data_IF_773763643797
#
_entry.id   IF_773763643797
#
_cell.length_a   1.000
_cell.length_b   1.000
_cell.length_c   1.000
_cell.angle_alpha   90.00
_cell.angle_beta   90.00
_cell.angle_gamma   90.00
#
_symmetry.space_group_name_H-M   'P 1'
#
loop_
_entity.id
_entity.type
_entity.pdbx_description
1 polymer ?
#
# COMPACT_ATOMS: atom_id res chain seq x y z
N UNK A 1 -6.38 -41.60 -4.71
CA UNK A 1 -4.66 -41.19 -5.22
C UNK A 1 -4.59 -39.94 -5.24
N UNK A 2 -4.50 -39.79 -3.81
CA UNK A 2 -2.92 -39.29 -3.20
C UNK A 2 -2.35 -38.08 -3.66
N UNK A 3 -2.56 -37.14 -2.79
CA UNK A 3 -2.24 -36.41 -1.10
C UNK A 3 -0.39 -36.38 -1.70
N UNK A 4 0.01 -35.32 -2.00
CA UNK A 4 1.30 -34.90 -1.49
C UNK A 4 1.53 -33.51 -2.29
N UNK A 5 1.48 -32.60 -1.07
CA UNK A 5 2.85 -31.65 -1.49
C UNK A 5 2.13 -30.10 -0.41
N UNK A 6 2.20 -30.98 1.05
CA UNK A 6 2.58 -29.47 1.73
C UNK A 6 3.50 -30.28 2.62
N UNK A 7 4.53 -29.41 2.42
CA UNK A 7 5.50 -28.96 3.45
C UNK A 7 6.68 -27.98 3.09
N UNK A 8 7.23 -27.18 3.77
CA UNK A 8 8.03 -25.92 3.92
C UNK A 8 7.53 -24.46 3.95
N UNK A 9 7.99 -24.06 5.24
CA UNK A 9 8.19 -23.10 5.79
C UNK A 9 7.23 -21.56 5.65
N UNK A 10 6.29 -22.25 6.65
CA UNK A 10 5.75 -20.90 8.21
C UNK A 10 7.00 -20.71 8.71
N UNK A 11 7.23 -19.64 8.70
CA UNK A 11 8.84 -18.23 8.89
C UNK A 11 8.67 -17.42 8.76
N UNK A 12 8.20 -15.87 8.75
CA UNK A 12 7.29 -15.21 9.54
C UNK A 12 6.50 -14.27 9.60
N UNK A 13 6.52 -14.46 10.82
CA UNK A 13 5.80 -13.80 11.87
C UNK A 13 6.80 -12.93 13.16
N UNK A 14 6.82 -11.69 13.32
CA UNK A 14 7.21 -11.23 14.83
C UNK A 14 5.80 -11.00 15.48
N UNK A 15 5.74 -11.54 17.03
CA UNK A 15 5.10 -10.92 17.64
C UNK A 15 4.34 -9.65 17.95
N UNK A 16 3.98 -8.98 17.88
CA UNK A 16 3.65 -7.67 19.14
C UNK A 16 3.27 -7.70 20.01
N UNK A 17 3.64 -8.02 20.92
CA UNK A 17 3.22 -7.90 22.42
C UNK A 17 2.49 -6.72 22.89
N UNK A 18 1.52 -6.56 23.10
CA UNK A 18 0.32 -5.69 23.28
C UNK A 18 -0.37 -6.28 25.26
N UNK A 19 0.55 -5.80 25.93
CA UNK A 19 -0.29 -6.24 27.53
C UNK A 19 0.97 -5.46 28.28
N UNK A 20 1.23 -4.71 29.06
CA UNK A 20 0.84 -3.72 30.36
C UNK A 20 2.44 -2.87 30.14
N UNK A 21 1.67 -1.08 30.19
CA UNK A 21 1.83 -0.33 30.75
C UNK A 21 1.20 0.18 32.04
N UNK A 22 1.74 0.15 32.59
CA UNK A 22 1.25 1.05 34.31
C UNK A 22 1.92 2.68 34.00
N UNK A 23 1.12 3.93 34.34
CA UNK A 23 1.79 4.74 34.12
C UNK A 23 2.61 5.20 35.71
N UNK A 24 3.40 6.43 35.49
CA UNK A 24 3.69 6.71 36.76
C UNK A 24 3.14 7.46 37.92
N UNK A 25 3.18 6.79 39.06
CA UNK A 25 3.13 7.76 40.29
C UNK A 25 4.23 8.18 41.10
N UNK A 26 4.93 8.84 41.36
CA UNK A 26 5.49 9.59 42.68
C UNK A 26 5.41 9.40 43.66
N UNK A 27 6.67 8.75 44.50
CA UNK A 27 7.28 9.79 45.64
C UNK A 27 8.43 9.19 46.24
N UNK A 28 9.55 9.97 46.03
CA UNK A 28 10.68 10.43 46.81
C UNK A 28 10.77 9.49 48.30
N UNK A 29 11.97 8.41 48.82
CA UNK A 29 12.37 8.84 49.75
C UNK A 29 14.29 8.69 49.61
N UNK A 30 14.61 9.97 50.60
CA UNK A 30 15.99 9.95 50.86
C UNK A 30 17.05 9.23 51.79
N UNK A 31 18.00 9.02 51.46
CA UNK A 31 19.28 8.26 51.68
C UNK A 31 20.51 8.89 51.32
N UNK A 32 20.88 9.94 52.06
CA UNK A 32 22.70 10.84 51.50
C UNK A 32 22.98 9.90 52.63
N UNK A 33 24.33 8.89 52.04
CA UNK A 33 25.73 9.10 52.87
C UNK A 33 27.06 9.11 51.78
N UNK A 34 27.65 9.96 52.54
CA UNK A 34 29.04 10.70 51.72
C UNK A 34 30.34 9.80 52.05
N UNK A 35 32.02 9.65 51.27
CA UNK A 35 32.42 8.54 51.43
C UNK A 35 33.43 8.87 52.55
N UNK A 36 34.59 7.97 52.67
CA UNK A 36 35.63 8.95 53.06
C UNK A 36 37.39 7.59 52.17
N UNK A 37 37.83 8.80 51.55
CA UNK A 37 39.33 8.50 51.18
C UNK A 37 40.14 6.88 52.12
N UNK A 38 40.87 6.62 51.22
CA UNK A 38 41.96 5.77 51.71
C UNK A 38 42.65 5.32 50.72
N UNK A 39 44.06 5.26 50.60
CA UNK A 39 45.23 4.44 49.44
C UNK A 39 45.08 3.37 50.51
N UNK A 40 45.71 2.38 49.35
CA UNK A 40 47.04 2.08 49.00
C UNK A 40 47.15 0.88 47.94
N UNK A 41 48.17 1.14 47.28
CA UNK A 41 49.08 0.70 46.02
C UNK A 41 49.22 -0.66 46.62
N UNK A 42 48.96 -1.37 45.43
CA UNK A 42 49.71 -2.77 45.65
C UNK A 42 49.83 -3.60 43.91
N UNK A 43 50.94 -3.49 43.75
CA UNK A 43 51.45 -4.23 42.49
C UNK A 43 51.42 -5.10 42.21
N UNK A 44 50.85 -5.54 41.22
CA UNK A 44 50.43 -7.40 40.55
C UNK A 44 51.14 -7.18 39.09
N UNK A 45 52.02 -8.87 39.35
CA UNK A 45 52.74 -8.54 38.16
C UNK A 45 52.25 -9.00 36.93
N UNK A 46 52.66 -8.46 35.55
CA UNK A 46 52.28 -8.90 33.70
C UNK A 46 52.49 -10.04 33.95
N UNK A 47 51.71 -11.45 34.18
CA UNK A 47 52.16 -12.64 33.50
C UNK A 47 51.87 -12.30 31.82
N UNK A 48 52.88 -12.53 31.16
CA UNK A 48 53.40 -12.59 29.61
C UNK A 48 52.28 -13.94 28.92
N UNK A 49 50.98 -14.11 28.96
CA UNK A 49 50.83 -15.18 28.24
C UNK A 49 50.58 -15.09 26.83
N UNK A 50 51.71 -15.90 25.70
CA UNK A 50 51.40 -15.58 24.42
C UNK A 50 50.23 -16.04 24.09
N UNK A 51 49.77 -15.52 22.98
CA UNK A 51 48.42 -16.21 22.18
C UNK A 51 48.67 -17.12 21.26
N UNK A 52 47.95 -18.50 21.72
CA UNK A 52 48.23 -19.35 20.64
C UNK A 52 47.10 -19.17 18.94
N UNK A 53 47.58 -19.08 18.19
CA UNK A 53 46.66 -19.24 16.74
C UNK A 53 45.83 -19.85 16.39
N UNK A 54 44.26 -19.53 16.88
CA UNK A 54 43.26 -20.69 16.08
C UNK A 54 42.52 -19.78 16.56
N UNK A 55 41.96 -18.58 15.98
CA UNK A 55 41.27 -17.25 15.40
C UNK A 55 41.44 -16.77 14.27
N UNK A 56 41.33 -17.45 13.58
CA UNK A 56 41.21 -16.10 11.76
C UNK A 56 40.68 -17.25 10.75
N UNK A 57 39.69 -18.23 10.85
CA UNK A 57 39.38 -18.63 9.94
C UNK A 57 37.77 -18.93 10.00
N UNK A 58 37.09 -18.45 11.18
CA UNK A 58 35.74 -18.65 11.05
C UNK A 58 35.16 -17.68 11.34
N UNK A 59 35.31 -16.73 10.83
CA UNK A 59 35.10 -14.95 11.41
C UNK A 59 34.85 -14.83 9.60
N UNK A 60 35.44 -15.29 8.83
CA UNK A 60 35.10 -15.19 7.38
C UNK A 60 33.76 -15.46 6.95
N UNK A 61 33.21 -16.84 7.43
CA UNK A 61 31.92 -17.49 6.78
C UNK A 61 30.97 -17.04 6.96
N UNK A 62 30.88 -15.98 8.50
CA UNK A 62 29.53 -15.38 8.66
C UNK A 62 29.06 -13.93 8.42
N UNK A 63 30.39 -13.45 7.34
CA UNK A 63 30.14 -12.28 7.31
C UNK A 63 29.34 -12.20 5.38
N UNK A 64 30.08 -13.51 4.92
CA UNK A 64 29.27 -13.57 3.29
C UNK A 64 27.62 -13.77 3.36
N UNK A 65 27.13 -14.03 4.40
CA UNK A 65 25.61 -14.71 4.52
C UNK A 65 24.54 -13.55 4.86
N UNK A 66 25.25 -12.09 5.33
CA UNK A 66 24.63 -10.96 5.41
C UNK A 66 23.60 -10.25 4.14
N UNK A 67 24.36 -10.86 2.71
CA UNK A 67 24.53 -9.84 1.71
C UNK A 67 23.72 -10.33 0.58
N UNK A 68 22.57 -11.15 1.21
CA UNK A 68 21.33 -11.14 -0.38
C UNK A 68 20.32 -10.93 0.37
N UNK A 69 20.24 -9.30 0.68
CA UNK A 69 18.62 -9.38 0.67
C UNK A 69 18.07 -8.00 -0.05
N UNK A 70 19.37 -7.52 -1.20
CA UNK A 70 18.56 -6.58 -1.79
C UNK A 70 17.73 -7.00 -2.87
N UNK A 71 16.15 -7.41 -2.73
CA UNK A 71 14.73 -7.24 -3.57
C UNK A 71 14.80 -6.02 -3.74
N UNK A 72 15.29 -6.11 -5.04
CA UNK A 72 14.47 -4.84 -6.29
C UNK A 72 13.14 -4.45 -5.58
N UNK A 73 13.45 -3.65 -5.00
CA UNK A 73 12.06 -2.82 -4.37
C UNK A 73 11.42 -2.13 -6.23
N UNK A 74 10.55 -2.42 -6.63
CA UNK A 74 10.14 -2.08 -7.94
C UNK A 74 9.90 -0.57 -7.46
N UNK A 75 9.44 0.00 -8.61
CA UNK A 75 9.87 1.51 -8.49
C UNK A 75 8.30 1.70 -7.99
N UNK A 76 7.83 1.39 -7.00
CA UNK A 76 6.29 1.45 -6.78
C UNK A 76 6.73 2.05 -5.52
N UNK A 77 5.81 3.75 -5.48
CA UNK A 77 5.61 4.71 -4.76
C UNK A 77 4.47 4.03 -3.91
N UNK A 78 4.66 4.37 -2.46
CA UNK A 78 3.23 4.35 -1.28
C UNK A 78 3.22 5.46 -0.40
N UNK A 79 3.85 6.56 -0.77
CA UNK A 79 4.23 7.87 0.44
C UNK A 79 4.52 9.36 -1.10
N UNK A 80 4.66 10.38 -0.15
CA UNK A 80 4.91 11.52 -0.49
C UNK A 80 4.90 11.42 -2.64
N UNK A 81 3.50 10.96 -3.35
CA UNK A 81 3.78 11.12 -4.72
C UNK A 81 3.64 11.97 -5.08
N UNK A 82 4.68 12.47 -6.14
CA UNK A 82 4.58 12.70 -7.52
C UNK A 82 3.07 13.17 -7.96
N UNK A 83 2.39 13.79 -7.87
CA UNK A 83 1.16 13.45 -8.45
C UNK A 83 0.94 13.92 -9.90
N UNK A 84 1.99 15.19 -10.20
CA UNK A 84 2.30 15.69 -11.00
C UNK A 84 2.56 14.58 -12.80
N UNK A 85 3.36 13.20 -12.35
CA UNK A 85 3.23 11.67 -12.90
C UNK A 85 2.30 10.80 -13.26
N UNK A 86 1.29 10.91 -12.54
CA UNK A 86 -0.19 10.35 -12.97
C UNK A 86 -0.98 10.99 -14.33
N UNK A 87 -0.72 11.82 -14.49
CA UNK A 87 -1.26 12.34 -15.55
C UNK A 87 -1.00 11.62 -16.79
N UNK A 88 -2.11 11.48 -17.96
CA UNK A 88 -2.39 10.63 -19.00
C UNK A 88 -3.39 9.73 -19.04
N UNK A 89 -3.26 8.30 -19.39
CA UNK A 89 -4.10 7.67 -20.13
C UNK A 89 -3.61 6.26 -19.00
N UNK A 90 -4.95 5.57 -18.52
CA UNK A 90 -5.19 4.39 -17.86
C UNK A 90 -6.32 3.78 -18.30
N UNK A 91 -6.19 2.59 -17.78
CA UNK A 91 -7.21 1.52 -18.56
C UNK A 91 -7.99 0.50 -16.96
N UNK A 92 -8.70 0.77 -16.31
CA UNK A 92 -9.59 0.08 -15.23
C UNK A 92 -9.23 -1.27 -15.39
N UNK A 93 -8.29 -1.85 -14.14
CA UNK A 93 -8.25 -3.59 -14.16
C UNK A 93 -9.10 -4.25 -13.60
N UNK A 94 -8.70 -3.46 -12.16
CA UNK A 94 -9.42 -4.67 -11.35
C UNK A 94 -10.62 -3.33 -10.15
N UNK A 95 -11.87 -3.78 -10.12
CA UNK A 95 -12.53 -3.04 -8.93
C UNK A 95 -13.63 -3.79 -7.97
N UNK A 96 -13.26 -3.26 -6.88
CA UNK A 96 -14.11 -4.25 -5.71
C UNK A 96 -14.58 -3.34 -4.61
N UNK A 97 -15.61 -3.97 -4.07
CA UNK A 97 -16.26 -3.10 -3.05
C UNK A 97 -16.92 -4.07 -1.69
N UNK A 98 -16.98 -3.18 -1.01
CA UNK A 98 -17.69 -4.07 0.49
C UNK A 98 -19.09 -4.62 0.28
N UNK A 99 -19.68 -3.47 -0.55
CA UNK A 99 -21.12 -3.71 -1.29
C UNK A 99 -20.89 -3.72 -2.53
N UNK A 100 -21.29 -5.18 -2.97
CA UNK A 100 -21.02 -6.09 -4.40
C UNK A 100 -22.05 -5.28 -5.18
N UNK A 101 -23.00 -4.73 -5.14
CA UNK A 101 -23.97 -4.37 -6.31
C UNK A 101 -23.15 -2.51 -6.49
N UNK A 102 -22.21 -2.43 -5.59
CA UNK A 102 -21.52 -1.02 -6.28
C UNK A 102 -20.67 -1.12 -7.23
N UNK A 103 -20.08 -2.31 -7.62
CA UNK A 103 -18.95 -3.07 -8.71
C UNK A 103 -19.77 -3.88 -9.90
N UNK A 104 -21.52 -4.08 -9.58
CA UNK A 104 -22.23 -5.25 -10.34
C UNK A 104 -22.49 -3.83 -11.79
N UNK A 105 -22.96 -4.70 -13.06
CA UNK A 105 -23.16 -3.98 -14.32
C UNK A 105 -24.72 -3.09 -14.13
N UNK A 106 -24.19 -2.15 -14.91
CA UNK A 106 -25.21 -1.00 -14.82
C UNK A 106 -25.17 -0.23 -13.04
N UNK A 107 -23.93 -0.61 -12.13
CA UNK A 107 -23.87 0.19 -11.02
C UNK A 107 -23.10 1.71 -11.79
N UNK A 108 -23.97 2.61 -11.03
CA UNK A 108 -22.88 4.31 -11.47
C UNK A 108 -21.66 4.16 -10.77
N UNK A 109 -21.16 3.58 -9.96
CA UNK A 109 -19.77 3.46 -9.09
C UNK A 109 -18.72 2.44 -10.65
N UNK A 110 -19.42 1.90 -11.49
CA UNK A 110 -18.64 0.85 -12.19
C UNK A 110 -17.95 1.67 -13.25
N UNK A 111 -16.93 2.70 -12.69
CA UNK A 111 -16.76 3.46 -13.46
C UNK A 111 -15.12 2.67 -14.48
N UNK A 112 -14.75 3.28 -15.71
CA UNK A 112 -13.25 3.05 -16.50
C UNK A 112 -13.11 4.50 -17.02
N UNK A 113 -11.88 4.33 -15.95
CA UNK A 113 -10.92 5.71 -16.31
C UNK A 113 -10.64 5.29 -17.85
N UNK A 114 -10.61 6.85 -18.56
CA UNK A 114 -10.05 7.10 -19.54
C UNK A 114 -8.33 7.90 -19.41
N UNK A 115 -8.47 9.16 -18.64
CA UNK A 115 -7.27 10.28 -19.09
C UNK A 115 -7.64 10.81 -17.42
N UNK A 116 -6.59 10.68 -16.52
CA UNK A 116 -6.23 11.64 -15.91
C UNK A 116 -5.92 13.23 -16.09
N UNK A 117 -5.95 14.13 -15.40
CA UNK A 117 -5.01 15.07 -15.51
C UNK A 117 -5.13 15.86 -14.22
N UNK A 118 -4.03 16.30 -14.17
CA UNK A 118 -3.43 17.34 -13.03
C UNK A 118 -3.81 18.77 -13.30
N UNK A 119 -4.79 19.28 -12.67
CA UNK A 119 -5.19 21.01 -13.10
C UNK A 119 -4.24 21.68 -11.93
N UNK A 120 -4.24 23.45 -12.75
CA UNK A 120 -3.45 24.35 -12.25
C UNK A 120 -3.27 24.09 -10.70
N UNK A 121 -4.40 24.01 -9.83
CA UNK A 121 -5.40 24.23 -8.49
C UNK A 121 -4.84 22.63 -7.68
N UNK A 122 -3.81 21.80 -8.89
CA UNK A 122 -3.85 20.71 -8.08
C UNK A 122 -4.77 19.65 -7.73
N UNK A 123 -5.84 20.04 -8.10
CA UNK A 123 -7.48 18.88 -8.58
C UNK A 123 -6.99 18.09 -9.29
N UNK A 124 -7.40 17.11 -9.68
CA UNK A 124 -7.57 16.10 -10.52
C UNK A 124 -8.90 16.28 -11.41
N UNK A 125 -8.82 15.95 -12.58
CA UNK A 125 -9.76 15.66 -13.56
C UNK A 125 -9.55 14.38 -13.84
N UNK A 126 -10.81 13.93 -13.92
CA UNK A 126 -11.22 12.45 -14.47
C UNK A 126 -11.76 12.36 -15.06
N UNK A 127 -11.23 11.60 -16.62
CA UNK A 127 -12.33 11.18 -17.95
C UNK A 127 -12.67 9.94 -17.94
N UNK A 128 -13.74 9.58 -18.25
CA UNK A 128 -14.00 8.33 -17.69
C UNK A 128 -15.24 7.98 -18.38
N UNK A 129 -15.75 6.32 -18.54
CA UNK A 129 -16.98 6.41 -19.30
C UNK A 129 -17.75 5.41 -17.73
N UNK A 130 -18.87 5.16 -18.19
CA UNK A 130 -19.71 4.96 -17.07
C UNK A 130 -21.09 3.77 -18.66
N UNK A 131 -21.63 2.40 -17.70
CA UNK A 131 -22.09 1.93 -19.29
C UNK A 131 -23.92 2.59 -18.74
N UNK A 132 -24.87 3.37 -19.21
CA UNK A 132 -25.86 3.62 -18.86
C UNK A 132 -26.81 3.17 -20.03
N UNK A 133 -27.56 2.11 -19.67
CA UNK A 133 -28.74 1.24 -21.02
C UNK A 133 -27.68 0.40 -21.53
N UNK A 134 -26.28 -0.34 -21.35
CA UNK A 134 -25.49 -0.73 -22.45
C UNK A 134 -24.17 0.12 -23.47
N UNK A 135 -25.09 1.36 -23.07
CA UNK A 135 -24.22 2.17 -23.95
C UNK A 135 -23.21 3.15 -23.19
N UNK A 136 -21.69 2.86 -23.43
CA UNK A 136 -20.79 3.94 -23.08
C UNK A 136 -21.03 5.65 -23.14
N UNK A 137 -21.28 6.07 -21.67
CA UNK A 137 -21.27 7.27 -21.67
C UNK A 137 -20.12 8.13 -20.84
N UNK A 138 -19.24 8.99 -21.73
CA UNK A 138 -18.37 9.65 -20.90
C UNK A 138 -19.06 10.28 -19.55
N UNK A 139 -18.35 10.91 -18.68
CA UNK A 139 -17.94 11.47 -17.51
C UNK A 139 -16.86 11.91 -17.48
N UNK A 140 -16.65 13.38 -16.82
CA UNK A 140 -15.63 14.14 -16.77
C UNK A 140 -16.23 14.66 -15.01
N UNK A 141 -15.06 14.58 -14.39
CA UNK A 141 -15.01 14.44 -12.62
C UNK A 141 -14.06 15.51 -12.07
N UNK A 142 -14.12 16.79 -11.53
CA UNK A 142 -12.98 17.57 -11.00
C UNK A 142 -13.27 16.48 -9.64
N UNK A 143 -11.70 16.48 -9.19
CA UNK A 143 -11.44 16.11 -7.56
C UNK A 143 -10.50 16.87 -6.85
N UNK A 144 -10.93 17.32 -5.79
CA UNK A 144 -10.77 18.86 -5.04
C UNK A 144 -9.42 18.09 -3.97
N UNK A 145 -8.83 18.54 -3.93
CA UNK A 145 -7.54 18.09 -3.27
C UNK A 145 -7.68 18.27 -1.79
N UNK A 146 -7.55 17.71 -0.82
CA UNK A 146 -8.17 17.84 1.04
C UNK A 146 -6.89 18.04 1.37
N UNK A 147 -6.96 18.32 2.68
CA UNK A 147 -5.92 19.08 3.80
C UNK A 147 -4.68 17.88 3.82
N UNK A 148 -5.18 16.62 3.40
CA UNK A 148 -4.20 15.47 3.74
C UNK A 148 -3.58 14.88 2.23
N UNK A 149 -2.20 14.66 2.61
CA UNK A 149 -1.84 14.52 0.83
C UNK A 149 -2.16 13.18 0.70
N UNK A 150 -2.09 13.63 -1.11
CA UNK A 150 -2.78 12.35 -1.73
C UNK A 150 -4.44 11.69 -1.55
N UNK A 151 -4.43 12.90 -1.21
CA UNK A 151 -6.45 12.63 -0.83
C UNK A 151 -7.27 13.74 -1.15
N UNK A 152 -8.03 13.01 -2.18
CA UNK A 152 -8.99 14.28 -2.79
C UNK A 152 -10.51 13.91 -2.62
N UNK A 153 -11.06 14.60 -2.74
CA UNK A 153 -12.65 14.64 -2.37
C UNK A 153 -13.30 14.98 -4.12
N UNK A 154 -14.48 14.56 -4.42
CA UNK A 154 -15.67 14.21 -5.47
C UNK A 154 -16.78 14.56 -4.82
N UNK A 155 -18.23 15.19 -5.73
CA UNK A 155 -19.51 14.54 -5.56
C UNK A 155 -19.94 14.08 -6.49
N UNK A 156 -20.19 12.76 -6.76
CA UNK A 156 -20.45 11.46 -7.66
C UNK A 156 -21.82 10.64 -6.63
N UNK A 157 -22.66 10.40 -7.18
CA UNK A 157 -23.22 9.35 -6.61
C UNK A 157 -23.46 9.37 -4.81
N UNK A 158 -23.38 10.43 -4.37
CA UNK A 158 -22.87 10.78 -2.90
C UNK A 158 -21.18 11.52 -2.70
N UNK A 159 -21.06 12.29 -1.26
CA UNK A 159 -19.75 12.55 -1.63
C UNK A 159 -18.46 11.34 -1.03
N UNK A 160 -17.86 11.57 -1.88
CA UNK A 160 -16.33 10.89 -2.18
C UNK A 160 -15.12 11.21 -1.80
N UNK A 161 -14.32 10.46 -0.84
CA UNK A 161 -13.06 10.80 -0.27
C UNK A 161 -12.60 9.76 -0.95
N UNK A 162 -10.85 9.50 -1.56
CA UNK A 162 -10.53 8.69 -2.00
C UNK A 162 -8.67 9.01 -2.14
N UNK A 163 -7.80 8.35 -2.06
CA UNK A 163 -6.57 8.29 -1.69
C UNK A 163 -5.78 7.35 -2.83
N UNK A 164 -4.73 8.03 -3.22
CA UNK A 164 -3.77 7.05 -3.93
C UNK A 164 -3.17 6.21 -2.88
N UNK A 165 -2.97 4.69 -3.26
CA UNK A 165 -2.79 3.60 -2.29
C UNK A 165 -0.79 3.33 -2.31
N UNK A 166 -0.85 3.63 -3.19
CA UNK A 166 0.35 2.65 -4.14
C UNK A 166 0.28 3.00 -6.02
N UNK A 167 1.44 2.96 -6.51
CA UNK A 167 1.61 3.29 -7.89
C UNK A 167 3.16 3.47 -8.27
N UNK A 168 3.48 2.64 -9.50
CA UNK A 168 4.51 2.71 -10.30
C UNK A 168 3.54 3.84 -11.43
N UNK A 169 4.23 4.96 -11.56
CA UNK A 169 4.13 5.93 -12.47
C UNK A 169 3.90 5.65 -14.26
N UNK A 170 4.88 4.74 -14.36
CA UNK A 170 4.72 3.75 -15.56
C UNK A 170 4.19 2.53 -15.91
N UNK A 171 3.23 1.88 -14.98
CA UNK A 171 2.81 0.53 -14.93
C UNK A 171 1.24 0.57 -14.33
N UNK A 172 1.59 0.92 -12.89
CA UNK A 172 -0.02 0.97 -12.39
C UNK A 172 -0.46 1.92 -11.21
N UNK A 173 -1.47 2.18 -10.81
CA UNK A 173 -2.12 3.04 -9.70
C UNK A 173 -3.05 2.25 -8.90
N UNK A 174 -3.00 2.17 -7.59
CA UNK A 174 -4.11 1.82 -6.56
C UNK A 174 -5.26 2.95 -6.02
N UNK A 175 -6.16 2.84 -6.46
CA UNK A 175 -7.16 4.12 -5.64
C UNK A 175 -8.01 3.55 -4.48
N UNK A 176 -8.17 3.89 -3.32
CA UNK A 176 -9.25 3.48 -2.42
C UNK A 176 -10.07 4.97 -1.69
N UNK A 177 -11.41 4.67 -2.27
CA UNK A 177 -12.01 5.75 -2.36
C UNK A 177 -13.07 5.27 -1.23
N UNK A 178 -13.79 6.13 0.00
CA UNK A 178 -14.97 5.74 0.87
C UNK A 178 -16.22 6.97 0.28
N UNK A 179 -16.96 5.96 0.14
CA UNK A 179 -18.39 6.81 0.15
C UNK A 179 -18.83 7.37 1.22
N UNK A 180 -19.34 8.11 1.51
CA UNK A 180 -20.70 8.87 2.43
C UNK A 180 -22.12 9.21 2.56
N UNK A 181 -22.74 8.43 2.92
CA UNK A 181 -24.21 8.42 2.82
C UNK A 181 -24.42 8.07 4.02
N UNK A 182 -25.96 8.69 4.65
CA UNK A 182 -26.38 8.61 5.78
C UNK A 182 -26.33 7.05 6.36
N UNK A 183 -26.94 6.23 5.50
CA UNK A 183 -27.50 5.13 5.97
C UNK A 183 -26.22 3.73 4.95
N UNK A 184 -25.76 4.12 3.68
CA UNK A 184 -25.65 3.59 2.89
C UNK A 184 -23.75 4.19 2.12
N UNK A 185 -23.21 4.72 3.29
CA UNK A 185 -22.03 4.71 3.11
C UNK A 185 -20.84 3.15 3.12
N UNK A 186 -19.99 3.16 1.49
CA UNK A 186 -19.07 1.83 1.62
C UNK A 186 -17.87 2.21 0.93
N UNK A 187 -17.18 1.20 0.72
CA UNK A 187 -15.80 1.72 0.16
C UNK A 187 -15.69 0.50 -0.77
N UNK A 188 -14.77 1.31 -2.14
CA UNK A 188 -14.32 0.72 -3.32
C UNK A 188 -12.75 0.89 -3.21
N UNK A 189 -12.69 0.20 -4.33
CA UNK A 189 -11.12 -0.51 -4.55
C UNK A 189 -10.54 -0.21 -5.92
N UNK A 190 -9.51 0.67 -6.60
CA UNK A 190 -9.79 0.84 -8.00
C UNK A 190 -7.87 0.12 -8.38
N UNK A 191 -7.65 -0.49 -9.23
CA UNK A 191 -6.53 -0.53 -9.66
C UNK A 191 -6.76 -0.47 -11.26
N UNK A 192 -6.20 0.61 -11.57
CA UNK A 192 -5.46 0.68 -13.20
C UNK A 192 -4.37 1.12 -13.36
N UNK A 193 -4.05 0.69 -14.93
CA UNK A 193 -2.54 0.22 -15.61
C UNK A 193 -2.86 1.08 -16.37
N UNK A 194 -1.25 1.46 -16.83
CA UNK A 194 -0.90 2.08 -18.58
C UNK A 194 -1.04 1.59 -19.40
N UNK A 195 -1.23 0.15 -19.39
CA UNK A 195 -1.65 -0.68 -20.30
C UNK A 195 -3.37 -1.13 -20.22
N UNK A 196 -3.69 -1.91 -20.90
CA UNK A 196 -5.13 -2.64 -21.20
C UNK A 196 -4.82 -4.03 -19.69
N UNK A 197 -3.68 -4.22 -19.43
CA UNK A 197 -3.81 -4.79 -17.99
C UNK A 197 -2.55 -4.89 -17.34
N UNK A 198 -1.90 -5.76 -16.38
CA UNK A 198 -0.96 -5.33 -15.46
C UNK A 198 -0.61 -6.85 -14.92
N UNK A 199 0.89 -7.04 -14.29
CA UNK A 199 1.14 -8.14 -13.95
C UNK A 199 0.25 -8.88 -12.98
N UNK A 200 0.77 -9.95 -13.14
CA UNK A 200 0.07 -11.00 -11.61
C UNK A 200 0.47 -10.61 -10.27
N UNK A 201 1.82 -10.11 -10.15
CA UNK A 201 2.21 -9.64 -8.97
C UNK A 201 1.18 -8.57 -8.63
N UNK A 202 0.78 -7.62 -9.17
CA UNK A 202 0.15 -5.85 -8.91
C UNK A 202 -0.74 -6.75 -8.80
N UNK A 203 -1.44 -7.54 -9.12
CA UNK A 203 -3.14 -7.54 -9.54
C UNK A 203 -3.38 -8.56 -7.78
N UNK A 204 -2.06 -9.32 -7.63
CA UNK A 204 -1.85 -10.28 -6.29
C UNK A 204 -2.29 -9.08 -5.53
N UNK A 205 -0.95 -7.90 -5.33
CA UNK A 205 -0.79 -7.30 -4.15
C UNK A 205 -2.74 -6.11 -4.07
N UNK A 206 -3.08 -5.97 -5.28
CA UNK A 206 -4.61 -5.26 -5.07
C UNK A 206 -5.60 -6.36 -4.30
N UNK A 207 -5.34 -7.48 -4.72
CA UNK A 207 -6.20 -8.87 -3.58
C UNK A 207 -5.85 -8.60 -2.09
N UNK A 208 -4.93 -8.87 -1.83
CA UNK A 208 -4.25 -8.14 -0.58
C UNK A 208 -4.61 -7.26 0.07
N UNK A 209 -4.30 -6.45 -0.22
CA UNK A 209 -4.88 -4.87 -0.08
C UNK A 209 -6.39 -5.00 0.14
N UNK A 210 -7.23 -5.51 -0.87
CA UNK A 210 -8.28 -5.37 -0.41
C UNK A 210 -9.19 -6.56 0.28
N UNK A 211 -8.53 -7.04 0.55
CA UNK A 211 -8.52 -8.32 1.84
C UNK A 211 -7.82 -7.62 3.10
N UNK A 212 -7.47 -7.39 3.03
CA UNK A 212 -6.86 -6.22 4.43
C UNK A 212 -7.88 -5.23 4.84
N UNK A 213 -8.55 -4.50 4.21
CA UNK A 213 -9.76 -3.88 4.70
C UNK A 213 -11.25 -4.61 4.68
N UNK A 214 -11.14 -5.69 4.47
CA UNK A 214 -12.16 -6.53 4.93
C UNK A 214 -13.57 -6.65 3.61
N UNK A 215 -12.67 -5.83 2.21
CA UNK A 215 -13.66 -6.61 0.76
C UNK A 215 -13.13 -8.61 0.92
N UNK A 216 -14.06 -9.41 0.68
CA UNK A 216 -14.03 -10.58 0.58
C UNK A 216 -13.98 -10.70 -1.32
N UNK A 217 -13.01 -11.27 -1.46
CA UNK A 217 -12.37 -11.93 -2.81
C UNK A 217 -13.12 -12.24 -3.99
N UNK A 218 -14.44 -12.98 -3.55
CA UNK A 218 -15.78 -12.38 -4.56
C UNK A 218 -16.59 -11.15 -5.03
N UNK A 219 -16.10 -10.40 -4.25
CA UNK A 219 -16.38 -8.56 -4.67
C UNK A 219 -15.48 -7.85 -5.13
N UNK A 220 -14.08 -8.67 -5.89
CA UNK A 220 -13.35 -8.13 -6.57
C UNK A 220 -13.58 -9.21 -8.20
N UNK A 221 -14.13 -7.94 -8.77
CA UNK A 221 -14.40 -8.02 -10.10
C UNK A 221 -12.88 -7.72 -11.16
N UNK A 222 -12.93 -8.61 -12.10
CA UNK A 222 -11.92 -8.71 -13.48
C UNK A 222 -12.66 -7.57 -14.40
N UNK A 223 -12.15 -6.35 -14.54
CA UNK A 223 -12.11 -5.51 -15.71
C UNK A 223 -11.83 -5.77 -16.97
N UNK A 224 -11.41 -6.75 -16.94
CA UNK A 224 -10.42 -7.12 -18.27
C UNK A 224 -11.18 -8.24 -19.47
N UNK A 225 -12.33 -8.75 -18.54
CA UNK A 225 -12.49 -10.05 -18.96
C UNK A 225 -14.33 -9.56 -19.70
N UNK A 226 -14.42 -7.85 -19.28
CA UNK A 226 -15.85 -7.51 -19.64
C UNK A 226 -15.13 -6.12 -20.47
N UNK A 227 -16.53 -5.49 -21.45
CA UNK A 227 -16.66 -4.34 -22.44
C UNK A 227 -16.48 -2.95 -21.41
N UNK A 228 -15.43 -2.69 -21.22
CA UNK A 228 -14.99 -1.63 -20.44
C UNK A 228 -14.82 -0.11 -21.74
N UNK A 229 -15.41 -0.02 -22.08
CA UNK A 229 -16.26 1.23 -23.07
C UNK A 229 -14.79 1.32 -23.52
N UNK A 230 -13.75 0.60 -24.33
CA UNK A 230 -12.52 0.98 -24.81
C UNK A 230 -12.58 1.47 -26.46
N UNK A 231 -13.56 0.83 -26.91
CA UNK A 231 -13.86 2.10 -28.60
C UNK A 231 -14.24 3.27 -28.34
N UNK A 232 -14.75 3.48 -27.03
CA UNK A 232 -15.12 5.04 -27.23
C UNK A 232 -13.94 5.51 -26.57
N UNK A 233 -12.76 4.88 -26.23
CA UNK A 233 -11.22 6.27 -25.79
C UNK A 233 -11.00 6.67 -27.03
N UNK A 234 -11.55 7.80 -27.68
CA UNK A 234 -11.16 8.70 -28.62
C UNK A 234 -12.04 9.10 -29.67
N UNK A 235 -13.07 8.60 -29.37
CA UNK A 235 -14.45 9.03 -30.85
C UNK A 235 -14.68 10.80 -30.65
N UNK A 236 -13.98 11.86 -30.56
CA UNK A 236 -13.87 13.10 -30.26
C UNK A 236 -13.13 13.36 -30.83
N UNK A 237 -12.03 13.02 -31.95
CA UNK A 237 -11.69 13.74 -33.45
C UNK A 237 -11.88 12.77 -34.28
N UNK A 238 -13.05 13.11 -35.12
CA UNK A 238 -13.28 12.38 -36.90
C UNK A 238 -14.15 14.08 -37.07
#
# INVERSE_FOLDING_TARGET
MTDHFMEWEEKRWCPLDEKTRPGPDIKTEDWRVEPPSGRDSVSVTVGKTVPYPAKMKLLVLCLGLILVCAHEEGNDVRRNFDVSKISGYWYSVLLASDVREKTEENSSMRVFVNHIEVLSNSSLLFNMHIKVDGKCTEIALVSDKTEKDGEYSVEYDGYNVFRIVETDYTDYIIFHLVNFKEKDSFQMMELSAREPDTSEEVRKRFVEYCQKHGIVKENIFDLTEVDRCLQARGSEKA
#
